data_IF_972140798217
#
_entry.id   IF_972140798217
#
_cell.length_a   1.000
_cell.length_b   1.000
_cell.length_c   1.000
_cell.angle_alpha   90.00
_cell.angle_beta   90.00
_cell.angle_gamma   90.00
#
_symmetry.space_group_name_H-M   'P 1'
#
loop_
_entity.id
_entity.type
_entity.pdbx_description
1 polymer ?
#
# COMPACT_ATOMS: atom_id res chain seq x y z
N UNK A 1 21.68 -15.51 -4.74
CA UNK A 1 21.00 -14.42 -4.66
C UNK A 1 20.69 -13.97 -2.96
N UNK A 2 21.30 -15.03 -2.03
CA UNK A 2 21.70 -14.69 -0.40
C UNK A 2 20.55 -14.36 0.06
N UNK A 3 19.05 -14.82 -0.99
CA UNK A 3 18.09 -14.49 -0.09
C UNK A 3 17.14 -15.31 0.05
N UNK A 4 15.63 -15.49 0.40
CA UNK A 4 15.20 -16.67 0.03
C UNK A 4 14.43 -16.31 -1.32
N UNK A 5 13.97 -17.22 -2.15
CA UNK A 5 13.18 -17.29 -3.50
C UNK A 5 11.17 -16.55 -3.02
N UNK A 6 11.04 -17.11 -2.15
CA UNK A 6 9.85 -17.05 -1.42
C UNK A 6 9.35 -17.09 -0.05
N UNK A 7 8.89 -16.62 0.63
CA UNK A 7 8.35 -16.81 1.92
C UNK A 7 6.60 -17.58 2.11
N UNK A 8 6.20 -17.85 2.71
CA UNK A 8 4.57 -18.67 3.28
C UNK A 8 4.65 -18.76 4.98
N UNK A 9 3.69 -17.38 5.05
CA UNK A 9 3.09 -17.93 6.93
C UNK A 9 1.21 -17.70 6.62
N UNK A 10 1.13 -17.54 8.08
CA UNK A 10 -0.57 -17.79 8.35
C UNK A 10 -0.47 -16.42 9.22
N UNK A 11 -1.36 -15.28 8.61
CA UNK A 11 -1.97 -14.55 9.41
C UNK A 11 -3.08 -14.87 10.20
N UNK A 12 -2.77 -15.20 11.55
CA UNK A 12 -3.95 -15.43 12.24
C UNK A 12 -5.09 -14.95 13.05
N UNK A 13 -6.48 -15.27 13.73
CA UNK A 13 -6.87 -13.91 13.97
C UNK A 13 -6.71 -13.31 15.36
N UNK A 14 -6.04 -14.78 15.79
CA UNK A 14 -5.01 -14.39 17.54
C UNK A 14 -4.19 -13.33 17.30
N UNK A 15 -3.64 -12.81 16.45
CA UNK A 15 -2.75 -11.40 16.32
C UNK A 15 -3.13 -10.46 16.74
N UNK A 16 -4.51 -10.19 17.31
CA UNK A 16 -4.84 -8.83 17.90
C UNK A 16 -4.72 -9.32 19.24
N UNK A 17 -4.76 -10.79 20.15
CA UNK A 17 -4.84 -10.76 21.29
C UNK A 17 -3.37 -11.42 21.94
N UNK A 18 -1.75 -10.94 20.50
CA UNK A 18 -0.32 -11.14 20.69
C UNK A 18 -0.13 -10.42 21.61
N UNK A 19 0.93 -10.11 22.28
CA UNK A 19 1.86 -9.45 23.59
C UNK A 19 3.57 -9.51 23.32
N UNK A 20 4.05 -10.40 22.14
CA UNK A 20 5.26 -10.45 22.54
C UNK A 20 5.68 -9.17 21.44
N UNK A 21 6.86 -8.25 21.91
CA UNK A 21 7.55 -7.19 21.50
C UNK A 21 8.62 -7.74 20.91
N UNK A 22 8.56 -6.65 19.63
CA UNK A 22 10.04 -6.71 19.04
C UNK A 22 11.50 -6.96 19.32
N UNK A 23 11.82 -7.91 19.41
CA UNK A 23 13.59 -8.01 19.91
C UNK A 23 14.69 -7.99 19.39
N UNK A 24 14.24 -7.31 17.78
CA UNK A 24 15.53 -6.87 16.96
C UNK A 24 16.82 -7.93 16.96
N UNK A 25 16.59 -9.40 17.26
CA UNK A 25 17.79 -10.63 17.58
C UNK A 25 17.92 -11.28 15.55
N UNK A 26 18.54 -10.04 15.12
CA UNK A 26 18.97 -10.47 13.85
C UNK A 26 20.02 -11.41 13.73
N UNK A 27 19.92 -12.80 13.04
CA UNK A 27 20.84 -14.02 12.95
C UNK A 27 20.81 -14.53 11.99
N UNK A 28 21.72 -15.41 11.74
CA UNK A 28 21.43 -16.64 10.87
C UNK A 28 20.63 -17.74 10.85
N UNK A 29 19.93 -18.53 10.18
CA UNK A 29 19.26 -19.29 10.35
C UNK A 29 19.74 -20.38 10.39
N UNK A 30 19.47 -20.76 11.53
CA UNK A 30 20.32 -22.56 11.62
C UNK A 30 19.98 -23.87 11.07
N UNK A 31 18.55 -23.44 10.39
CA UNK A 31 18.51 -24.76 9.54
C UNK A 31 18.81 -24.53 7.88
N UNK A 32 19.34 -22.99 7.33
CA UNK A 32 19.72 -23.26 6.20
C UNK A 32 21.29 -23.29 6.28
N UNK A 33 21.49 -24.67 5.85
CA UNK A 33 23.36 -25.21 5.67
C UNK A 33 24.13 -24.61 4.91
N UNK A 34 23.48 -24.09 3.75
CA UNK A 34 24.23 -23.50 2.61
C UNK A 34 25.13 -21.74 3.42
N UNK A 35 24.10 -21.83 4.40
CA UNK A 35 24.19 -19.98 4.84
C UNK A 35 23.43 -18.86 4.34
N UNK A 36 23.00 -17.91 5.46
CA UNK A 36 21.90 -16.91 4.60
C UNK A 36 23.00 -15.58 5.06
N UNK A 37 22.20 -14.76 4.22
CA UNK A 37 23.11 -13.19 4.24
C UNK A 37 23.22 -13.00 5.60
N UNK A 38 23.73 -11.68 6.44
CA UNK A 38 24.26 -11.43 7.73
C UNK A 38 24.30 -10.05 7.26
N UNK A 39 24.68 -9.46 8.90
CA UNK A 39 24.75 -8.39 9.41
C UNK A 39 25.41 -7.07 8.53
N UNK A 40 26.60 -7.94 7.90
CA UNK A 40 27.77 -7.38 7.57
C UNK A 40 27.90 -7.05 5.87
N UNK A 41 26.42 -7.47 5.51
CA UNK A 41 25.59 -7.46 3.94
C UNK A 41 24.83 -5.96 4.01
N UNK A 42 24.63 -5.47 5.33
CA UNK A 42 23.67 -4.33 5.31
C UNK A 42 24.50 -3.00 5.82
N UNK A 43 25.48 -3.68 6.42
CA UNK A 43 26.03 -2.38 7.12
C UNK A 43 27.11 -2.81 7.92
N UNK A 44 28.33 -1.63 8.13
CA UNK A 44 29.21 -2.18 8.71
C UNK A 44 29.23 -1.36 10.15
N UNK A 45 29.59 -2.01 10.99
CA UNK A 45 29.58 -1.30 12.76
C UNK A 45 30.96 -1.90 13.26
N UNK A 46 31.26 0.03 13.93
CA UNK A 46 32.59 0.12 14.06
C UNK A 46 32.68 0.26 16.06
N UNK A 47 33.45 -0.18 16.63
CA UNK A 47 32.92 0.24 18.08
C UNK A 47 33.81 1.39 18.76
N UNK A 48 33.32 2.43 18.56
CA UNK A 48 33.76 3.73 19.58
C UNK A 48 34.87 3.71 20.58
N UNK A 49 35.92 4.35 20.61
CA UNK A 49 36.35 4.66 22.65
C UNK A 49 35.42 4.77 23.42
N UNK A 50 34.55 4.85 23.06
CA UNK A 50 33.39 5.42 24.39
C UNK A 50 32.55 4.39 24.32
N UNK A 51 32.51 3.16 23.89
CA UNK A 51 31.65 1.99 24.27
C UNK A 51 30.79 2.03 23.44
N UNK A 52 30.14 3.40 22.35
CA UNK A 52 29.77 2.89 21.77
C UNK A 52 29.80 2.29 20.08
N UNK A 53 28.28 2.12 19.38
CA UNK A 53 28.90 1.84 18.27
C UNK A 53 28.72 2.95 16.92
N UNK A 54 29.07 2.78 15.69
CA UNK A 54 29.06 3.74 14.79
C UNK A 54 28.60 2.84 13.59
N UNK A 55 27.24 3.46 13.10
CA UNK A 55 26.98 2.41 11.80
C UNK A 55 27.17 2.84 10.70
N UNK A 56 27.62 2.01 9.94
CA UNK A 56 27.87 2.46 8.20
C UNK A 56 26.99 1.80 7.30
N UNK A 57 25.62 2.21 7.15
CA UNK A 57 24.36 1.39 6.26
C UNK A 57 25.21 1.05 4.79
N UNK A 58 24.33 0.40 4.17
CA UNK A 58 24.75 0.44 2.81
C UNK A 58 23.38 1.20 1.89
N UNK A 59 22.45 1.74 2.64
CA UNK A 59 21.18 1.99 2.00
C UNK A 59 20.19 1.30 2.34
N UNK A 60 20.22 0.01 2.51
CA UNK A 60 19.19 -1.06 2.43
C UNK A 60 18.71 -0.91 4.19
N UNK A 61 17.48 -1.62 4.55
CA UNK A 61 17.05 -2.06 5.68
C UNK A 61 17.18 -3.64 5.77
N UNK A 62 16.74 -3.98 6.54
CA UNK A 62 16.63 -5.61 6.68
C UNK A 62 15.51 -5.89 6.69
N UNK A 63 14.84 -5.95 5.09
CA UNK A 63 13.45 -6.04 5.02
C UNK A 63 12.74 -7.46 5.48
N UNK A 64 11.97 -7.95 6.19
CA UNK A 64 11.44 -8.69 6.31
C UNK A 64 10.15 -9.24 5.05
N UNK A 65 10.44 -10.30 4.64
CA UNK A 65 9.15 -11.51 3.69
C UNK A 65 8.49 -11.52 4.57
N UNK A 66 7.95 -12.05 5.58
CA UNK A 66 7.41 -12.62 6.40
C UNK A 66 7.32 -11.32 7.63
N UNK A 67 6.74 -10.74 7.99
CA UNK A 67 6.78 -9.25 8.66
C UNK A 67 7.02 -9.71 10.64
N UNK A 68 7.24 -9.15 11.39
CA UNK A 68 7.30 -9.93 12.81
C UNK A 68 6.11 -9.43 13.23
N UNK A 69 5.64 -8.76 13.11
CA UNK A 69 4.04 -8.12 13.66
C UNK A 69 3.42 -8.80 13.56
N UNK A 70 3.57 -10.01 12.50
CA UNK A 70 2.13 -11.23 12.28
C UNK A 70 2.46 -12.51 13.28
N UNK A 71 3.56 -12.49 13.80
CA UNK A 71 4.13 -13.19 15.00
C UNK A 71 3.89 -13.05 16.52
N UNK A 72 3.55 -12.06 16.56
CA UNK A 72 3.32 -11.73 17.80
C UNK A 72 2.20 -12.29 18.91
N UNK A 73 1.85 -13.45 18.72
CA UNK A 73 1.07 -14.70 19.65
C UNK A 73 2.29 -15.42 20.07
N UNK A 74 3.28 -15.16 19.89
CA UNK A 74 4.59 -16.31 19.74
C UNK A 74 5.95 -15.65 20.29
N UNK A 75 6.32 -15.71 21.20
CA UNK A 75 7.96 -15.00 21.43
C UNK A 75 8.86 -15.80 20.23
N UNK A 76 8.74 -17.18 20.11
CA UNK A 76 9.65 -17.59 19.63
C UNK A 76 9.45 -17.69 17.97
N UNK A 77 8.34 -17.86 17.45
CA UNK A 77 7.92 -17.16 16.15
C UNK A 77 8.07 -15.70 15.74
N UNK A 78 8.24 -14.84 16.83
CA UNK A 78 8.17 -13.59 16.27
C UNK A 78 10.04 -13.33 16.53
N UNK A 79 10.34 -14.25 17.60
CA UNK A 79 11.86 -14.25 17.41
C UNK A 79 12.74 -14.81 15.80
N UNK A 80 12.08 -15.79 15.54
CA UNK A 80 12.81 -16.32 14.05
C UNK A 80 12.02 -15.87 13.04
N UNK A 81 11.26 -15.18 13.26
CA UNK A 81 11.00 -14.14 11.68
C UNK A 81 11.96 -13.11 11.79
N UNK A 82 13.17 -12.92 12.61
CA UNK A 82 14.61 -12.17 12.20
C UNK A 82 15.79 -12.62 12.03
N UNK A 83 15.33 -14.05 11.45
CA UNK A 83 16.11 -15.02 11.28
C UNK A 83 16.82 -14.30 9.13
N UNK A 84 18.01 -14.34 9.25
CA UNK A 84 18.31 -13.59 7.31
C UNK A 84 17.71 -14.20 6.03
N UNK A 85 17.58 -15.87 6.50
CA UNK A 85 16.51 -16.25 5.39
C UNK A 85 15.41 -15.84 5.20
N UNK A 86 14.79 -14.84 6.04
CA UNK A 86 13.15 -14.11 6.47
C UNK A 86 14.11 -12.70 5.45
N UNK A 87 14.42 -12.29 5.66
CA UNK A 87 15.34 -10.87 5.22
C UNK A 87 15.69 -10.68 3.44
N UNK A 88 15.31 -9.75 3.11
CA UNK A 88 15.59 -9.24 1.67
C UNK A 88 16.25 -7.49 1.67
N UNK A 89 16.78 -6.76 1.21
CA UNK A 89 17.16 -5.73 0.93
C UNK A 89 16.50 -4.94 0.23
N UNK A 90 15.63 -4.06 1.13
CA UNK A 90 14.57 -3.09 0.94
C UNK A 90 15.03 -1.42 1.07
N UNK A 91 14.24 -0.77 0.42
CA UNK A 91 15.02 0.54 0.68
C UNK A 91 13.97 1.17 1.78
N UNK A 92 14.56 2.38 2.46
CA UNK A 92 13.39 2.60 4.05
C UNK A 92 12.45 3.29 3.26
N UNK A 93 12.12 3.87 2.75
CA UNK A 93 11.15 4.19 1.57
C UNK A 93 10.02 3.74 1.42
N UNK A 94 10.92 2.67 0.79
CA UNK A 94 9.96 1.29 0.56
C UNK A 94 9.14 0.67 1.43
N UNK A 95 10.51 0.38 2.55
CA UNK A 95 9.52 -0.89 4.02
C UNK A 95 8.70 -0.34 4.59
N UNK A 96 9.46 0.95 5.09
CA UNK A 96 8.71 1.83 6.26
C UNK A 96 7.27 2.11 5.69
N UNK A 97 7.20 2.39 4.48
CA UNK A 97 5.82 3.33 4.13
C UNK A 97 5.04 2.53 3.72
N UNK A 98 4.76 2.40 2.28
CA UNK A 98 3.89 1.21 1.35
C UNK A 98 4.07 0.20 1.96
N UNK A 99 5.17 -0.60 1.66
CA UNK A 99 5.27 -1.86 1.88
C UNK A 99 4.92 -2.19 3.36
N UNK A 100 4.74 -1.35 4.68
CA UNK A 100 4.09 -1.38 5.60
C UNK A 100 2.80 -1.20 5.84
N UNK A 101 2.06 -0.38 4.66
CA UNK A 101 0.83 -0.04 4.41
C UNK A 101 -0.01 -1.27 4.20
N UNK A 102 0.81 -1.95 2.95
CA UNK A 102 0.36 -3.17 2.66
C UNK A 102 -0.10 -4.27 3.84
N UNK A 103 0.67 -4.77 4.95
CA UNK A 103 1.33 -5.53 5.55
C UNK A 103 0.20 -5.14 6.76
N UNK A 104 -0.01 -3.78 6.86
CA UNK A 104 -1.16 -3.07 8.03
C UNK A 104 -2.82 -3.75 7.38
N UNK A 105 -2.83 -3.45 6.21
CA UNK A 105 -4.01 -3.69 5.32
C UNK A 105 -4.38 -5.58 5.41
N UNK A 106 -3.34 -6.14 5.47
CA UNK A 106 -3.72 -7.49 5.63
C UNK A 106 -4.34 -8.06 6.86
N UNK A 107 -3.38 -7.45 7.85
CA UNK A 107 -3.96 -7.42 9.65
C UNK A 107 -4.88 -7.02 9.74
N UNK A 108 -5.31 -5.74 9.45
CA UNK A 108 -6.67 -5.77 9.02
C UNK A 108 -7.85 -6.22 9.02
N UNK A 109 -7.63 -6.68 7.28
CA UNK A 109 -8.73 -7.95 6.88
C UNK A 109 -8.57 -8.91 7.83
N UNK A 110 -7.52 -9.83 8.45
CA UNK A 110 -7.84 -10.86 9.28
C UNK A 110 -9.00 -10.28 10.64
N UNK A 111 -8.51 -9.22 11.16
CA UNK A 111 -8.76 -8.88 12.32
C UNK A 111 -10.94 -8.43 12.67
N UNK A 112 -10.90 -7.91 11.30
CA UNK A 112 -12.13 -7.49 11.08
C UNK A 112 -12.98 -8.46 10.93
N UNK A 113 -12.73 -9.26 10.01
CA UNK A 113 -13.22 -10.24 9.04
C UNK A 113 -13.55 -11.67 9.88
N UNK A 114 -12.52 -11.89 11.01
CA UNK A 114 -12.31 -13.33 12.13
C UNK A 114 -12.06 -14.10 11.56
N UNK A 115 -10.70 -14.11 9.80
CA UNK A 115 -10.52 -14.83 9.10
C UNK A 115 -9.45 -15.27 9.20
N UNK A 116 -8.54 -16.32 9.06
CA UNK A 116 -7.15 -16.69 8.11
C UNK A 116 -6.78 -16.69 7.35
N UNK A 117 -5.68 -15.58 6.79
CA UNK A 117 -4.67 -14.93 5.52
C UNK A 117 -3.51 -16.44 5.65
N UNK A 118 -3.60 -17.00 4.12
CA UNK A 118 -2.05 -17.31 3.63
C UNK A 118 -1.50 -16.23 3.21
N UNK A 119 0.15 -16.22 3.33
CA UNK A 119 0.32 -15.10 2.74
C UNK A 119 1.60 -15.81 1.96
N UNK A 120 2.02 -15.33 0.49
CA UNK A 120 2.99 -15.79 -0.13
C UNK A 120 4.10 -14.33 -0.37
N UNK A 121 4.71 -14.09 0.09
CA UNK A 121 5.98 -13.24 0.38
C UNK A 121 6.84 -13.65 -0.71
N UNK A 122 7.53 -12.72 -1.59
CA UNK A 122 8.55 -12.54 -2.61
C UNK A 122 9.26 -11.60 -3.31
N UNK A 123 10.99 -11.52 -3.28
CA UNK A 123 11.39 -10.52 -3.95
C UNK A 123 11.47 -11.70 -5.51
N UNK A 124 11.40 -10.31 -6.51
CA UNK A 124 11.45 -10.72 -8.46
C UNK A 124 12.98 -11.05 -8.17
N UNK A 125 13.42 -12.18 -8.42
CA UNK A 125 15.17 -12.14 -8.08
C UNK A 125 15.07 -12.50 -10.00
N UNK A 126 16.20 -12.19 -10.15
CA UNK A 126 16.89 -12.33 -11.85
C UNK A 126 18.91 -12.48 -11.46
N UNK A 127 19.09 -12.93 -12.62
CA UNK A 127 20.48 -12.90 -12.61
C UNK A 127 21.29 -11.58 -13.06
N UNK A 128 20.69 -10.50 -13.50
CA UNK A 128 20.81 -9.27 -13.65
C UNK A 128 21.09 -8.08 -12.52
N UNK A 129 20.14 -8.76 -11.55
CA UNK A 129 20.18 -7.77 -10.48
C UNK A 129 21.41 -7.10 -10.19
N UNK A 130 21.21 -5.67 -9.24
CA UNK A 130 22.53 -4.73 -8.87
C UNK A 130 22.80 -5.62 -7.74
N UNK A 131 23.64 -5.65 -6.87
CA UNK A 131 24.21 -6.63 -5.63
C UNK A 131 24.81 -5.24 -4.98
N UNK A 132 24.52 -5.78 -3.47
CA UNK A 132 25.36 -4.38 -2.27
C UNK A 132 26.88 -5.13 -2.63
N UNK A 133 27.35 -4.21 -3.28
CA UNK A 133 28.89 -4.72 -3.48
C UNK A 133 29.70 -4.55 -1.99
N UNK A 134 29.28 -4.10 -1.06
CA UNK A 134 29.95 -3.59 0.18
C UNK A 134 29.43 -4.74 0.70
N UNK A 135 28.70 -5.65 1.49
CA UNK A 135 28.56 -6.88 1.81
C UNK A 135 29.09 -7.52 1.41
N UNK A 136 29.31 -8.92 2.33
CA UNK A 136 30.36 -9.81 1.86
C UNK A 136 29.90 -10.90 1.23
N UNK A 137 28.93 -11.05 1.30
CA UNK A 137 27.85 -11.81 0.20
C UNK A 137 26.93 -11.12 -0.82
N UNK A 138 27.47 -9.89 -0.95
CA UNK A 138 26.92 -9.66 -2.27
C UNK A 138 25.30 -9.92 -2.43
N UNK A 139 24.34 -9.43 -1.68
CA UNK A 139 22.89 -9.65 -1.77
C UNK A 139 22.46 -8.73 -2.65
N UNK A 140 21.87 -9.98 -3.58
CA UNK A 140 21.11 -9.09 -4.70
C UNK A 140 19.96 -8.79 -4.41
N UNK A 141 19.55 -6.79 -4.83
CA UNK A 141 18.31 -5.96 -4.68
C UNK A 141 17.82 -6.55 -5.64
N UNK A 142 15.84 -6.75 -5.21
CA UNK A 142 15.42 -6.75 -6.33
C UNK A 142 14.57 -5.43 -6.46
N UNK A 143 14.19 -5.77 -8.05
CA UNK A 143 13.83 -4.59 -8.22
C UNK A 143 11.88 -4.71 -8.39
N UNK A 144 11.46 -5.33 -7.99
CA UNK A 144 10.27 -5.76 -7.40
C UNK A 144 10.40 -6.62 -6.36
N UNK A 145 8.72 -6.58 -5.44
CA UNK A 145 8.04 -7.56 -4.38
C UNK A 145 7.34 -7.74 -4.92
N UNK A 146 6.46 -8.89 -4.45
CA UNK A 146 5.18 -9.45 -4.80
C UNK A 146 5.01 -9.82 -3.26
N UNK A 147 3.47 -9.77 -2.79
CA UNK A 147 2.79 -10.27 -2.15
C UNK A 147 1.28 -10.92 -2.05
N UNK A 148 1.02 -11.76 -2.12
CA UNK A 148 -0.11 -12.53 -2.08
C UNK A 148 -0.91 -12.56 -0.60
N UNK A 149 -2.21 -12.90 -0.33
CA UNK A 149 -2.80 -13.02 0.15
C UNK A 149 -3.60 -14.18 -0.19
N UNK A 150 -4.37 -15.01 0.73
CA UNK A 150 -5.74 -16.06 0.00
C UNK A 150 -6.48 -16.68 1.20
N UNK A 151 -7.87 -15.79 1.47
CA UNK A 151 -8.63 -16.42 1.96
C UNK A 151 -9.28 -17.80 1.69
N UNK A 152 -9.04 -18.79 2.42
CA UNK A 152 -9.43 -19.72 1.57
C UNK A 152 -11.09 -19.98 2.24
N UNK A 153 -11.08 -19.86 3.49
CA UNK A 153 -13.22 -19.75 3.89
C UNK A 153 -13.44 -18.73 3.40
N UNK A 154 -13.32 -17.63 2.78
CA UNK A 154 -14.50 -16.91 1.91
C UNK A 154 -14.03 -16.95 -0.04
N UNK A 155 -13.00 -18.26 0.05
CA UNK A 155 -12.69 -18.37 -1.42
C UNK A 155 -12.11 -17.10 -1.76
N UNK A 156 -11.40 -16.39 -1.59
CA UNK A 156 -10.74 -15.41 -2.09
C UNK A 156 -9.42 -14.86 -2.04
N UNK A 157 -8.79 -14.50 -3.10
CA UNK A 157 -7.27 -14.04 -3.52
C UNK A 157 -7.03 -13.26 -3.90
N UNK A 158 -5.90 -12.64 -3.74
CA UNK A 158 -5.11 -11.39 -4.29
C UNK A 158 -4.12 -11.12 -4.18
N UNK A 159 -3.14 -10.56 -5.16
CA UNK A 159 -1.65 -10.31 -5.65
C UNK A 159 -1.50 -9.00 -5.74
N UNK A 160 -0.26 -8.55 -5.38
CA UNK A 160 0.02 -7.27 -5.34
C UNK A 160 1.50 -7.58 -5.56
N UNK A 161 2.11 -6.35 -7.10
CA UNK A 161 3.13 -6.43 -7.19
C UNK A 161 3.93 -4.92 -7.21
N UNK A 162 5.37 -5.14 -6.38
CA UNK A 162 5.36 -3.03 -6.55
C UNK A 162 6.92 -3.08 -6.37
N UNK A 163 6.83 -1.90 -7.35
CA UNK A 163 8.35 -1.45 -7.43
C UNK A 163 9.18 -1.27 -6.61
N UNK A 164 10.37 -2.00 -5.99
CA UNK A 164 11.08 -1.19 -5.00
C UNK A 164 11.56 0.33 -4.90
N UNK A 165 11.07 1.18 -4.70
CA UNK A 165 11.07 2.60 -4.81
C UNK A 165 9.83 2.93 -3.87
N UNK A 166 10.21 4.67 -3.80
CA UNK A 166 9.33 4.77 -2.74
C UNK A 166 7.88 5.30 -3.62
N UNK A 167 6.65 4.87 -3.21
CA UNK A 167 5.44 4.90 -3.77
C UNK A 167 4.55 5.88 -3.03
N UNK A 168 4.12 6.31 -3.91
CA UNK A 168 3.10 7.41 -3.28
C UNK A 168 1.51 7.06 -3.82
N UNK A 169 1.40 6.17 -4.92
CA UNK A 169 -0.01 5.74 -5.39
C UNK A 169 -0.52 4.65 -4.25
N UNK A 170 -1.91 4.66 -4.26
CA UNK A 170 -2.62 4.03 -3.61
C UNK A 170 -2.17 2.56 -4.07
N UNK A 171 -2.68 1.57 -2.95
CA UNK A 171 -2.26 0.01 -2.94
C UNK A 171 -3.05 -0.82 -4.49
N UNK A 172 -4.57 -0.44 -4.66
CA UNK A 172 -5.02 -0.43 -5.57
C UNK A 172 -4.70 -0.57 -6.94
N UNK A 173 -3.55 0.49 -7.21
CA UNK A 173 -2.80 0.03 -8.43
C UNK A 173 -1.81 -1.03 -8.56
N UNK A 174 -1.42 -1.59 -7.48
CA UNK A 174 -0.55 -2.38 -7.24
C UNK A 174 -1.30 -3.83 -7.47
N UNK A 175 -2.72 -4.17 -6.94
CA UNK A 175 -3.60 -4.84 -6.86
C UNK A 175 -3.73 -5.62 -8.18
N UNK A 176 -3.15 -7.21 -8.29
CA UNK A 176 -3.20 -7.91 -9.45
C UNK A 176 -4.14 -9.30 -8.86
N UNK A 177 -4.25 -10.21 -10.00
CA UNK A 177 -5.20 -11.96 -9.95
C UNK A 177 -3.43 -12.19 -8.95
N UNK A 178 -3.48 -13.75 -8.56
CA UNK A 178 -2.80 -14.25 -8.02
C UNK A 178 -2.20 -15.24 -9.31
N UNK A 179 -2.83 -15.21 -10.66
CA UNK A 179 -2.13 -16.00 -11.65
C UNK A 179 -0.79 -14.59 -12.17
N UNK A 180 -1.41 -13.64 -12.40
CA UNK A 180 -0.49 -12.42 -12.65
C UNK A 180 1.09 -12.68 -11.83
N UNK A 181 0.68 -12.82 -10.63
CA UNK A 181 1.47 -13.01 -9.60
C UNK A 181 2.43 -14.43 -10.00
N UNK A 182 2.22 -15.23 -10.02
CA UNK A 182 2.19 -16.41 -10.73
C UNK A 182 3.26 -16.58 -12.06
N UNK A 183 2.78 -16.04 -12.91
CA UNK A 183 3.41 -15.84 -14.16
C UNK A 183 4.85 -14.69 -13.56
N UNK A 184 4.82 -13.60 -13.01
CA UNK A 184 5.40 -13.01 -12.45
C UNK A 184 6.77 -13.62 -11.99
N UNK A 185 6.80 -14.45 -10.81
CA UNK A 185 6.99 -15.11 -10.11
C UNK A 185 7.96 -16.82 -10.89
N UNK A 186 7.35 -17.24 -12.25
CA UNK A 186 7.37 -18.41 -12.27
C UNK A 186 7.25 -19.71 -11.96
N UNK A 187 6.38 -19.71 -10.54
CA UNK A 187 5.66 -20.33 -9.54
C UNK A 187 4.60 -20.71 -9.61
N UNK A 188 3.38 -21.76 -9.48
CA UNK A 188 2.22 -22.49 -9.05
C UNK A 188 2.46 -22.54 -7.93
N UNK A 189 1.83 -20.72 -6.96
CA UNK A 189 1.85 -20.66 -5.46
C UNK A 189 0.48 -22.45 -4.90
N UNK A 190 -0.53 -22.29 -5.17
CA UNK A 190 -1.27 -23.17 -4.67
C UNK A 190 -1.93 -24.08 -5.50
N UNK A 191 -0.97 -24.91 -5.97
CA UNK A 191 -0.83 -26.69 -6.67
C UNK A 191 -1.71 -27.72 -6.18
N UNK A 192 -1.81 -27.01 -5.00
CA UNK A 192 -2.58 -28.27 -4.07
C UNK A 192 -4.17 -28.05 -3.86
N UNK A 193 -4.57 -26.68 -4.43
CA UNK A 193 -6.10 -26.37 -4.27
C UNK A 193 -6.40 -27.03 -5.78
N UNK A 194 -8.01 -27.45 -5.38
CA UNK A 194 -9.04 -28.49 -6.25
C UNK A 194 -8.86 -27.33 -7.21
N UNK A 195 -8.84 -27.72 -8.51
CA UNK A 195 -8.59 -27.30 -9.93
C UNK A 195 -9.82 -26.15 -10.16
N UNK A 196 -10.62 -26.22 -9.64
CA UNK A 196 -11.82 -25.52 -9.94
C UNK A 196 -11.52 -24.31 -9.11
N UNK A 197 -11.51 -24.51 -7.45
CA UNK A 197 -11.62 -23.68 -6.89
C UNK A 197 -10.13 -22.30 -6.89
N UNK A 198 -9.09 -23.52 -7.34
CA UNK A 198 -8.08 -22.48 -7.92
C UNK A 198 -8.08 -21.31 -8.75
N UNK A 199 -8.71 -21.93 -10.18
CA UNK A 199 -8.98 -21.09 -10.77
C UNK A 199 -10.21 -19.83 -11.06
N UNK A 200 -11.33 -20.56 -10.00
CA UNK A 200 -11.90 -19.33 -9.37
C UNK A 200 -11.37 -18.32 -8.47
N UNK A 201 -10.68 -18.26 -7.83
CA UNK A 201 -9.28 -17.65 -6.69
C UNK A 201 -8.93 -16.90 -7.77
N UNK A 202 -8.02 -17.56 -8.34
CA UNK A 202 -6.70 -16.87 -8.56
C UNK A 202 -6.63 -15.97 -9.96
N UNK A 203 -7.84 -16.11 -10.61
CA UNK A 203 -8.08 -15.61 -12.22
C UNK A 203 -8.43 -13.82 -12.03
N UNK A 204 -9.72 -13.97 -10.39
CA UNK A 204 -9.79 -12.71 -10.50
C UNK A 204 -8.47 -11.44 -9.46
N UNK A 205 -9.08 -10.00 -9.56
CA UNK A 205 -8.84 -9.14 -8.86
C UNK A 205 -9.65 -8.44 -8.53
N UNK A 206 -10.24 -8.93 -7.33
CA UNK A 206 -11.15 -8.73 -6.65
C UNK A 206 -10.72 -7.36 -5.70
N UNK A 207 -9.89 -6.43 -5.53
CA UNK A 207 -9.33 -5.78 -4.75
C UNK A 207 -10.32 -5.12 -3.87
N UNK A 208 -11.84 -4.82 -4.78
CA UNK A 208 -13.27 -3.96 -3.84
C UNK A 208 -13.23 -5.15 -2.84
N UNK A 209 -13.72 -6.49 -2.81
CA UNK A 209 -14.07 -7.26 -1.70
C UNK A 209 -13.29 -7.99 -1.15
N UNK A 210 -11.93 -7.19 -1.14
CA UNK A 210 -11.32 -6.98 0.33
C UNK A 210 -11.42 -5.50 0.74
N UNK A 211 -12.18 -4.97 0.49
CA UNK A 211 -12.76 -3.57 1.77
C UNK A 211 -13.26 -3.79 2.38
N UNK A 212 -13.72 -3.45 3.70
CA UNK A 212 -14.70 -3.74 4.29
C UNK A 212 -15.92 -2.71 3.72
N UNK A 213 -16.99 -3.06 4.07
CA UNK A 213 -18.37 -2.27 3.72
C UNK A 213 -18.14 -0.72 3.67
N UNK A 214 -18.35 -0.24 4.68
CA UNK A 214 -17.81 1.29 4.68
C UNK A 214 -17.10 1.96 2.96
N UNK A 215 -16.18 0.95 2.52
CA UNK A 215 -15.17 1.49 1.98
C UNK A 215 -15.69 0.44 0.47
N UNK A 216 -17.04 -0.19 0.38
CA UNK A 216 -16.86 -0.91 -0.80
C UNK A 216 -17.19 -0.02 -2.18
N UNK A 217 -18.27 1.33 -1.62
CA UNK A 217 -18.51 2.42 -2.55
C UNK A 217 -17.15 3.32 -3.01
N UNK A 218 -16.23 3.05 -2.58
CA UNK A 218 -14.96 4.02 -3.15
C UNK A 218 -14.64 3.11 -4.61
N UNK A 219 -14.10 4.19 -5.39
CA UNK A 219 -14.01 4.55 -6.84
C UNK A 219 -12.67 4.90 -7.21
N UNK A 220 -12.23 4.02 -8.20
CA UNK A 220 -11.07 3.84 -8.74
C UNK A 220 -10.95 5.39 -9.40
N UNK A 221 -9.50 6.19 -8.82
CA UNK A 221 -9.46 7.63 -9.94
C UNK A 221 -9.61 7.55 -11.36
N UNK A 222 -9.92 8.43 -12.02
CA UNK A 222 -10.73 8.45 -13.36
C UNK A 222 -8.68 8.37 -13.85
N UNK A 223 -8.88 7.71 -15.20
CA UNK A 223 -7.31 7.57 -16.09
C UNK A 223 -7.11 9.02 -16.25
N UNK A 224 -5.75 9.16 -16.40
CA UNK A 224 -4.87 10.32 -16.67
C UNK A 224 -5.65 10.39 -18.33
N UNK A 225 -5.95 9.20 -19.52
CA UNK A 225 -5.60 9.58 -20.92
C UNK A 225 -7.05 9.92 -20.67
N UNK A 226 -8.03 9.85 -20.39
CA UNK A 226 -9.92 10.04 -20.21
C UNK A 226 -9.77 11.98 -19.40
N UNK A 227 -8.48 12.49 -18.67
CA UNK A 227 -8.91 14.12 -18.79
C UNK A 227 -8.33 14.83 -19.46
N UNK A 228 -9.26 16.00 -19.12
CA UNK A 228 -8.80 17.49 -20.06
C UNK A 228 -6.99 17.89 -19.94
N UNK A 229 -7.30 18.57 -20.86
CA UNK A 229 -6.10 18.42 -21.08
C UNK A 229 -5.31 19.81 -19.59
N UNK A 230 -3.85 19.46 -18.86
CA UNK A 230 -3.30 19.54 -17.83
C UNK A 230 -4.42 19.67 -16.52
N UNK A 231 -5.55 19.03 -16.52
CA UNK A 231 -6.13 18.13 -15.50
C UNK A 231 -5.35 16.76 -14.99
N UNK A 232 -5.45 16.88 -14.03
CA UNK A 232 -4.95 15.82 -12.79
C UNK A 232 -6.34 15.42 -12.45
N UNK A 233 -5.86 13.70 -11.92
CA UNK A 233 -6.76 12.86 -10.57
C UNK A 233 -6.22 13.24 -9.53
N UNK A 234 -7.41 12.09 -8.65
CA UNK A 234 -6.95 12.44 -7.37
C UNK A 234 -5.62 12.36 -6.57
N UNK A 235 -4.79 11.06 -7.09
CA UNK A 235 -3.95 10.52 -7.00
C UNK A 235 -2.58 11.39 -7.03
N UNK A 236 -2.60 12.05 -8.08
CA UNK A 236 -1.38 13.30 -7.83
C UNK A 236 -1.41 14.10 -6.87
N UNK A 237 -2.39 14.52 -6.10
CA UNK A 237 -2.94 16.26 -5.60
C UNK A 237 -1.71 16.07 -4.31
N UNK A 238 -1.56 14.86 -3.81
CA UNK A 238 -0.31 15.02 -2.70
C UNK A 238 0.35 15.34 -2.90
N UNK A 239 1.13 15.45 -4.47
CA UNK A 239 2.54 15.76 -4.89
C UNK A 239 2.76 17.12 -5.43
N UNK A 240 1.57 18.04 -5.83
CA UNK A 240 1.04 18.99 -6.16
C UNK A 240 0.80 19.95 -5.27
N UNK A 241 0.49 19.59 -3.63
CA UNK A 241 -0.26 20.30 -2.72
C UNK A 241 0.63 21.58 -1.97
N UNK A 242 0.07 22.66 -1.31
CA UNK A 242 1.00 23.74 -1.10
C UNK A 242 1.95 24.22 -2.01
N UNK A 243 1.62 24.24 -3.43
CA UNK A 243 2.78 24.84 -4.32
C UNK A 243 1.98 26.01 -4.41
N UNK A 244 1.10 26.60 -4.17
CA UNK A 244 0.73 27.99 -4.17
C UNK A 244 -0.05 28.14 -5.65
N UNK A 245 -0.56 27.44 -6.56
CA UNK A 245 -0.87 26.90 -7.92
C UNK A 245 -2.13 26.75 -8.11
N UNK A 246 -3.17 27.20 -9.04
CA UNK A 246 -4.57 26.66 -9.30
C UNK A 246 -3.98 25.10 -10.11
N UNK A 247 -4.58 24.64 -9.68
CA UNK A 247 -4.62 22.81 -10.75
C UNK A 247 -6.10 22.96 -10.68
N UNK A 248 -6.15 21.68 -12.04
CA UNK A 248 -7.79 21.60 -12.34
C UNK A 248 -7.83 19.83 -11.91
N UNK A 249 -8.60 19.36 -10.73
CA UNK A 249 -8.45 18.13 -10.24
C UNK A 249 -9.69 17.94 -10.94
N UNK A 250 -9.55 16.02 -11.69
CA UNK A 250 -11.19 15.69 -11.56
C UNK A 250 -11.37 14.36 -10.99
N UNK A 251 -12.40 13.73 -10.51
CA UNK A 251 -12.56 12.42 -9.82
C UNK A 251 -14.10 12.53 -9.59
N UNK A 252 -14.57 10.75 -9.31
CA UNK A 252 -15.54 10.92 -9.17
C UNK A 252 -16.11 11.31 -7.95
N UNK A 253 -17.16 11.85 -7.65
CA UNK A 253 -17.88 12.56 -6.05
C UNK A 253 -18.41 11.15 -5.45
N UNK A 254 -18.04 10.57 -4.88
CA UNK A 254 -18.45 9.13 -3.84
C UNK A 254 -19.14 9.79 -2.48
N UNK A 255 -19.15 10.97 -1.92
CA UNK A 255 -19.34 11.33 -0.69
C UNK A 255 -19.81 12.63 -1.00
N UNK A 256 -21.20 13.12 -0.33
CA UNK A 256 -21.35 14.87 -0.14
C UNK A 256 -22.06 14.56 1.33
N UNK A 257 -21.62 15.66 2.29
CA UNK A 257 -21.90 16.08 3.65
C UNK A 257 -22.02 17.70 3.73
N UNK A 258 -23.38 18.04 4.09
CA UNK A 258 -24.11 19.26 4.60
C UNK A 258 -23.86 18.91 6.16
N UNK A 259 -22.78 19.89 6.91
CA UNK A 259 -22.47 20.67 8.14
C UNK A 259 -23.75 20.69 8.56
N UNK A 260 -23.92 20.91 9.67
CA UNK A 260 -25.51 21.35 10.60
C UNK A 260 -25.07 23.35 10.76
N UNK A 261 -24.14 23.61 10.59
CA UNK A 261 -23.16 25.08 10.14
C UNK A 261 -23.86 25.72 8.70
N UNK A 262 -23.90 24.69 7.82
CA UNK A 262 -24.10 25.14 6.62
C UNK A 262 -23.00 24.73 5.96
N UNK A 263 -21.75 24.37 6.17
CA UNK A 263 -20.58 24.36 5.02
C UNK A 263 -21.18 22.87 4.36
N UNK A 264 -20.63 22.46 3.50
CA UNK A 264 -20.62 21.50 2.28
C UNK A 264 -19.53 21.08 2.08
N UNK A 265 -19.02 19.70 2.57
CA UNK A 265 -17.97 18.66 2.11
C UNK A 265 -18.11 17.60 1.03
N UNK A 266 -17.41 17.08 0.00
CA UNK A 266 -17.19 16.78 -1.48
C UNK A 266 -15.79 15.70 -1.53
N UNK A 267 -16.40 14.52 -1.23
CA UNK A 267 -15.12 13.66 -1.20
C UNK A 267 -14.87 12.77 -2.65
N UNK A 268 -13.78 12.86 -3.11
CA UNK A 268 -13.81 12.39 -4.43
C UNK A 268 -12.89 10.88 -4.22
N UNK A 269 -13.50 10.07 -5.48
CA UNK A 269 -12.93 8.26 -5.81
C UNK A 269 -13.26 7.75 -3.92
N UNK A 270 -12.76 8.26 -2.90
CA UNK A 270 -12.89 7.53 -1.81
C UNK A 270 -13.72 7.95 -0.64
N UNK A 271 -14.91 7.65 -0.02
CA UNK A 271 -15.46 7.95 1.12
C UNK A 271 -14.39 8.29 2.52
N UNK A 272 -14.99 8.97 3.30
CA UNK A 272 -14.43 9.13 4.89
C UNK A 272 -14.64 8.00 5.54
N UNK A 273 -13.61 7.49 6.02
CA UNK A 273 -12.00 8.18 6.37
C UNK A 273 -11.09 8.16 5.37
N UNK A 274 -11.16 7.64 4.30
CA UNK A 274 -9.90 7.06 3.18
C UNK A 274 -10.00 8.21 2.75
N UNK A 275 -10.62 9.57 2.51
CA UNK A 275 -10.74 10.63 1.48
C UNK A 275 -9.06 10.92 0.74
N UNK A 276 -9.24 10.54 -0.17
CA UNK A 276 -7.62 10.88 -0.95
C UNK A 276 -7.86 12.58 -1.28
N UNK A 277 -8.68 13.06 -1.57
CA UNK A 277 -9.59 14.53 -1.87
C UNK A 277 -10.56 14.97 -1.14
N UNK A 278 -10.42 16.18 -0.77
CA UNK A 278 -11.74 16.57 -0.53
C UNK A 278 -11.78 17.71 -1.01
N UNK A 279 -12.98 18.38 -1.05
CA UNK A 279 -13.35 19.90 -1.15
C UNK A 279 -14.51 20.04 -0.10
N UNK A 280 -14.18 21.88 0.15
CA UNK A 280 -14.57 22.51 1.44
C UNK A 280 -15.56 23.56 0.55
N UNK A 281 -16.85 23.44 0.87
CA UNK A 281 -17.74 25.01 0.31
C UNK A 281 -18.10 25.59 1.59
N UNK A 282 -17.64 26.46 2.30
CA UNK A 282 -18.18 27.08 3.47
C UNK A 282 -19.54 27.96 3.05
N UNK A 283 -20.12 27.90 4.46
CA UNK A 283 -21.38 28.21 4.41
C UNK A 283 -21.71 29.70 3.57
N UNK A 284 -20.96 30.42 3.88
CA UNK A 284 -20.69 31.64 3.04
C UNK A 284 -20.53 31.95 1.09
N UNK A 285 -20.10 31.41 1.09
CA UNK A 285 -19.93 30.52 -0.51
C UNK A 285 -21.27 30.05 -1.17
N UNK A 286 -22.21 29.35 -0.27
CA UNK A 286 -22.82 28.68 -1.05
C UNK A 286 -24.02 29.51 -1.75
N UNK A 287 -23.78 30.57 -1.74
CA UNK A 287 -25.18 31.35 -2.01
C UNK A 287 -24.41 31.91 -3.84
N UNK A 288 -23.18 31.23 -3.75
CA UNK A 288 -22.54 31.46 -5.05
C UNK A 288 -22.71 30.64 -6.10
N UNK A 289 -23.55 29.40 -5.65
CA UNK A 289 -24.04 28.18 -6.36
C UNK A 289 -25.58 28.81 -6.73
N UNK A 290 -25.75 27.89 -8.10
CA UNK A 290 -26.99 28.35 -8.34
C UNK A 290 -28.02 26.80 -8.18
N UNK A 291 -27.10 25.87 -7.74
CA UNK A 291 -27.31 24.64 -7.28
C UNK A 291 -27.07 24.19 -5.64
N UNK A 292 -27.75 23.24 -5.03
CA UNK A 292 -27.66 22.42 -4.11
C UNK A 292 -26.25 21.61 -4.05
N UNK A 293 -25.26 21.97 -4.18
CA UNK A 293 -24.19 21.45 -4.53
C UNK A 293 -23.81 20.13 -4.04
N UNK A 294 -24.24 19.29 -2.55
CA UNK A 294 -24.70 18.08 -2.01
C UNK A 294 -24.89 17.35 -2.26
N UNK A 295 -26.01 18.01 -3.48
CA UNK A 295 -27.29 16.67 -3.92
C UNK A 295 -26.81 16.94 -5.58
N UNK A 296 -26.40 17.96 -6.23
CA UNK A 296 -26.16 17.99 -7.76
C UNK A 296 -24.82 17.37 -8.04
N UNK A 297 -23.57 17.28 -7.02
CA UNK A 297 -22.31 16.70 -7.57
C UNK A 297 -22.73 14.97 -7.06
N UNK A 298 -23.14 14.61 -6.35
CA UNK A 298 -23.00 13.29 -5.75
C UNK A 298 -22.96 12.46 -6.89
N UNK A 299 -22.42 11.27 -7.01
CA UNK A 299 -22.27 10.63 -8.20
C UNK A 299 -21.62 10.92 -9.56
N UNK A 300 -21.46 11.73 -9.62
CA UNK A 300 -20.92 12.33 -10.93
C UNK A 300 -19.24 12.40 -11.05
N UNK A 301 -18.66 12.32 -12.36
CA UNK A 301 -17.63 12.60 -12.38
C UNK A 301 -17.23 14.24 -12.52
N UNK A 302 -16.35 15.19 -11.72
CA UNK A 302 -16.79 16.41 -11.94
C UNK A 302 -14.74 16.82 -11.81
N UNK A 303 -14.70 17.48 -12.55
CA UNK A 303 -13.12 18.65 -12.49
C UNK A 303 -13.80 19.96 -11.63
N UNK A 304 -12.70 20.05 -10.27
CA UNK A 304 -12.20 20.87 -10.07
C UNK A 304 -11.21 22.29 -9.97
N UNK A 305 -11.18 23.53 -9.95
CA UNK A 305 -10.06 24.15 -9.75
C UNK A 305 -9.90 25.16 -8.94
N UNK A 306 -8.56 25.26 -8.12
CA UNK A 306 -8.63 25.96 -7.22
C UNK A 306 -6.99 25.65 -6.69
N UNK A 307 -6.64 26.23 -5.94
CA UNK A 307 -5.12 26.05 -4.41
C UNK A 307 -5.43 24.46 -4.36
N UNK A 308 -4.68 23.76 -4.31
CA UNK A 308 -4.72 22.50 -3.43
C UNK A 308 -4.27 22.44 -1.78
N UNK A 309 -4.85 23.28 -0.95
CA UNK A 309 -4.14 23.24 0.66
C UNK A 309 -4.18 21.66 1.48
N UNK A 310 -4.64 21.85 2.89
CA UNK A 310 -4.15 20.59 3.60
C UNK A 310 -5.47 20.52 4.73
N UNK A 311 -6.07 19.98 4.74
CA UNK A 311 -6.96 19.92 5.96
C UNK A 311 -7.03 18.39 6.76
N UNK A 312 -6.35 18.35 8.15
CA UNK A 312 -6.28 17.04 8.76
C UNK A 312 -4.98 16.02 8.03
N UNK A 313 -3.72 16.46 7.15
CA UNK A 313 -3.35 15.61 6.43
C UNK A 313 -4.18 15.08 4.66
N UNK A 314 -4.55 15.90 4.69
CA UNK A 314 -5.85 15.02 3.82
C UNK A 314 -5.85 16.62 2.68
N UNK A 315 -5.37 16.19 1.60
CA UNK A 315 -5.50 17.24 0.32
C UNK A 315 -6.68 17.86 0.31
N UNK A 316 -6.87 19.42 -0.05
CA UNK A 316 -8.14 19.90 0.12
C UNK A 316 -7.96 21.46 -0.74
N UNK A 317 -8.77 21.42 -0.86
CA UNK A 317 -9.52 22.55 -2.09
C UNK A 317 -10.87 23.03 -1.59
N UNK A 318 -10.85 24.49 -1.36
CA UNK A 318 -11.35 25.62 -0.76
C UNK A 318 -12.71 26.06 -2.65
N UNK A 319 -13.76 25.64 -2.54
CA UNK A 319 -14.58 25.90 -3.57
C UNK A 319 -15.31 27.41 -3.01
N UNK A 320 -15.19 28.55 -3.95
CA UNK A 320 -15.86 30.01 -3.40
C UNK A 320 -16.99 30.00 -4.43
N UNK A 321 -17.23 29.30 -5.87
CA UNK A 321 -18.07 29.69 -6.88
C UNK A 321 -17.95 28.73 -7.43
N UNK A 322 -19.35 28.69 -7.80
CA UNK A 322 -20.10 27.41 -8.89
C UNK A 322 -19.24 27.34 -10.50
N UNK A 323 -17.92 28.45 -10.51
CA UNK A 323 -17.38 28.64 -11.58
C UNK A 323 -16.11 27.97 -11.87
N UNK A 324 -15.82 27.13 -10.55
CA UNK A 324 -14.70 26.31 -9.98
C UNK A 324 -14.92 25.01 -10.48
N UNK A 325 -15.81 24.55 -10.52
CA UNK A 325 -16.84 23.62 -10.69
C UNK A 325 -17.56 22.80 -12.01
N UNK A 326 -17.14 22.05 -12.85
CA UNK A 326 -17.04 21.59 -14.45
C UNK A 326 -17.83 19.99 -14.23
N UNK A 327 -18.63 19.70 -14.92
CA UNK A 327 -18.55 18.17 -14.96
C UNK A 327 -17.37 17.27 -16.32
N UNK A 328 -17.16 16.51 -16.09
CA UNK A 328 -16.20 15.47 -17.09
C UNK A 328 -16.44 15.54 -18.49
N UNK A 329 -18.15 15.21 -18.87
CA UNK A 329 -18.71 15.22 -19.87
C UNK A 329 -19.06 16.45 -21.04
N UNK A 330 -18.78 17.80 -19.99
CA UNK A 330 -18.02 18.94 -20.87
C UNK A 330 -17.29 19.19 -20.92
N UNK A 331 -16.47 18.38 -21.12
CA UNK A 331 -14.56 19.03 -21.84
C UNK A 331 -14.51 18.06 -23.34
N UNK A 332 -15.65 17.19 -23.44
CA UNK A 332 -15.86 16.65 -25.02
C UNK A 332 -15.95 17.52 -26.06
#
# INVERSE_FOLDING_TARGET
HEQANWVMHVILPAISEGNATRSNDFREDPLVTTGTSVEQDYFLKEKKPDGKYKYDGFGYDRGHLAPSADFRWSEQALSESYFYSNMSPQIGDFNRYKWAELENWMREYVTKNNTSLIIVTAPILSDDLQKIERGINKVSIPEYFVKVALDIENKRGIGFILPHQKIESPLEYYAVSIDSVEHTMGYDLFSNLDETLENEIESKTPYIEWLPESQKDDIMAIALTKLPKGAVNTQRVKGIMNDGRKHTVCGNVVSTKKHKKGHVFINLDKKFPNQVFSLSIFESNIKNFDYEPEIYLINKQVCFKGEIGEYGNTPNMILQHSKQVRLLEEFD
#
